data_IF_978044128440
#
_entry.id   IF_978044128440
#
_cell.length_a   1.000
_cell.length_b   1.000
_cell.length_c   1.000
_cell.angle_alpha   90.00
_cell.angle_beta   90.00
_cell.angle_gamma   90.00
#
_symmetry.space_group_name_H-M   'P 1'
#
loop_
_entity.id
_entity.type
_entity.pdbx_description
1 polymer ?
#
# COMPACT_ATOMS: atom_id res chain seq x y z
N UNK A 1 45.68 39.45 -46.90
CA UNK A 1 46.46 38.43 -45.66
C UNK A 1 45.77 37.98 -44.81
N UNK A 2 44.68 37.13 -44.64
CA UNK A 2 43.95 36.77 -43.83
C UNK A 2 42.85 36.21 -43.94
N UNK A 3 42.58 34.76 -44.84
CA UNK A 3 41.84 33.90 -44.08
C UNK A 3 42.36 32.31 -44.13
N UNK A 4 42.85 31.55 -42.90
CA UNK A 4 43.41 30.77 -42.83
C UNK A 4 43.25 29.75 -41.49
N UNK A 5 42.57 30.87 -40.48
CA UNK A 5 42.73 30.15 -39.21
C UNK A 5 41.16 30.23 -38.87
N UNK A 6 40.35 30.51 -39.51
CA UNK A 6 38.68 29.93 -39.30
C UNK A 6 38.50 28.60 -39.86
N UNK A 7 39.20 28.47 -41.01
CA UNK A 7 38.89 26.69 -41.30
C UNK A 7 39.56 25.47 -40.33
N UNK A 8 40.73 26.14 -39.70
CA UNK A 8 41.47 24.86 -38.99
C UNK A 8 39.96 24.65 -37.68
N UNK A 9 39.37 25.89 -37.32
CA UNK A 9 38.63 25.51 -35.97
C UNK A 9 37.15 24.67 -36.46
N UNK A 10 36.81 25.16 -37.55
CA UNK A 10 35.52 24.05 -38.01
C UNK A 10 35.84 22.70 -37.67
N UNK A 11 37.58 22.56 -38.59
CA UNK A 11 37.79 21.04 -38.74
C UNK A 11 38.24 20.39 -37.30
N UNK A 12 38.82 20.69 -36.18
CA UNK A 12 38.97 20.27 -35.29
C UNK A 12 37.19 20.10 -34.51
N UNK A 13 36.42 21.24 -34.73
CA UNK A 13 35.00 21.00 -33.99
C UNK A 13 34.17 20.13 -34.36
N UNK A 14 34.68 19.56 -35.60
CA UNK A 14 33.98 18.63 -36.53
C UNK A 14 34.44 17.36 -36.44
N UNK A 15 36.00 16.83 -35.84
CA UNK A 15 36.27 15.90 -35.44
C UNK A 15 35.93 15.63 -33.93
N UNK A 16 35.70 16.57 -33.07
CA UNK A 16 35.28 16.40 -31.54
C UNK A 16 33.57 15.53 -31.64
N UNK A 17 32.91 15.98 -32.77
CA UNK A 17 31.44 15.87 -32.78
C UNK A 17 31.12 14.41 -33.33
N UNK A 18 32.41 13.86 -34.29
CA UNK A 18 32.43 12.63 -34.64
C UNK A 18 32.31 11.42 -33.44
N UNK A 19 32.88 11.97 -32.29
CA UNK A 19 33.21 10.44 -30.92
C UNK A 19 32.17 10.23 -30.08
N UNK A 20 31.20 11.18 -30.06
CA UNK A 20 29.89 10.34 -29.07
C UNK A 20 28.62 9.28 -30.13
N UNK A 21 29.18 8.95 -30.85
CA UNK A 21 28.06 7.91 -31.12
C UNK A 21 28.25 6.76 -29.73
N UNK A 22 26.95 6.88 -29.72
CA UNK A 22 26.34 6.02 -28.54
C UNK A 22 26.68 4.75 -28.68
N UNK A 23 27.33 3.97 -27.88
CA UNK A 23 27.81 2.59 -27.70
C UNK A 23 26.40 1.44 -28.00
N UNK A 24 26.73 0.76 -29.11
CA UNK A 24 25.52 -0.14 -29.29
C UNK A 24 25.15 -0.88 -28.24
N UNK A 25 23.68 -0.69 -27.93
CA UNK A 25 22.92 -1.72 -26.69
C UNK A 25 23.60 -3.15 -26.69
N UNK A 26 23.50 -3.69 -28.05
CA UNK A 26 24.21 -5.11 -28.23
C UNK A 26 25.76 -5.57 -27.42
N UNK A 27 26.52 -4.15 -27.15
CA UNK A 27 27.90 -4.24 -26.70
C UNK A 27 27.96 -5.06 -24.50
N UNK A 28 26.28 -4.53 -24.96
CA UNK A 28 25.84 -5.17 -22.95
C UNK A 28 25.61 -5.91 -23.19
N UNK A 29 25.10 -6.54 -24.21
CA UNK A 29 24.18 -8.01 -24.40
C UNK A 29 24.47 -9.13 -23.61
N UNK A 30 25.81 -8.96 -23.05
CA UNK A 30 26.47 -10.36 -22.56
C UNK A 30 26.93 -9.75 -20.81
N UNK A 31 26.31 -8.94 -20.48
CA UNK A 31 26.22 -8.23 -19.12
C UNK A 31 24.97 -8.49 -18.29
N UNK A 32 25.17 -9.16 -17.59
CA UNK A 32 24.09 -9.71 -16.54
C UNK A 32 24.33 -9.38 -14.76
N UNK A 33 22.93 -8.91 -14.61
CA UNK A 33 23.09 -8.60 -13.41
C UNK A 33 23.48 -9.20 -12.37
N UNK A 34 24.69 -9.37 -11.41
CA UNK A 34 24.53 -10.47 -10.02
C UNK A 34 24.58 -9.71 -9.14
N UNK A 35 23.76 -10.45 -8.16
CA UNK A 35 23.53 -10.00 -6.97
C UNK A 35 24.57 -10.07 -5.99
N UNK A 36 25.64 -9.78 -5.26
CA UNK A 36 26.21 -10.09 -4.47
C UNK A 36 26.14 -9.37 -3.00
N UNK A 37 25.30 -9.24 -2.67
CA UNK A 37 24.83 -9.23 -1.17
C UNK A 37 24.79 -7.86 -0.92
N UNK A 38 24.11 -7.22 0.49
CA UNK A 38 23.95 -8.53 1.16
C UNK A 38 22.43 -8.98 0.71
N UNK A 39 22.14 -10.15 0.94
CA UNK A 39 20.92 -10.52 0.73
C UNK A 39 19.46 -10.02 1.63
N UNK A 40 18.96 -9.21 0.84
CA UNK A 40 18.38 -8.26 1.76
C UNK A 40 17.11 -8.08 0.89
N UNK A 41 15.56 -8.65 0.82
CA UNK A 41 14.43 -8.30 0.50
C UNK A 41 14.12 -7.10 0.37
N UNK A 42 14.67 -6.46 1.05
CA UNK A 42 13.96 -4.40 1.27
C UNK A 42 12.65 -4.27 2.50
N UNK A 43 11.90 -3.80 2.73
CA UNK A 43 10.70 -3.98 3.27
C UNK A 43 9.57 -4.57 3.22
N UNK A 44 8.64 -5.86 3.82
CA UNK A 44 7.76 -6.16 3.45
C UNK A 44 6.45 -5.04 3.22
N UNK A 45 6.08 -4.64 2.41
CA UNK A 45 4.38 -4.17 2.30
C UNK A 45 3.41 -5.06 2.09
N UNK A 46 3.43 -5.84 1.52
CA UNK A 46 2.56 -6.82 1.10
C UNK A 46 2.27 -8.21 1.11
N UNK A 47 1.25 -8.73 1.87
CA UNK A 47 1.45 -10.26 2.42
C UNK A 47 0.03 -10.96 2.03
N UNK A 48 -0.26 -11.55 1.17
CA UNK A 48 -1.17 -12.36 1.32
C UNK A 48 -0.87 -14.17 0.79
N UNK A 49 -1.67 -14.75 1.91
CA UNK A 49 -2.07 -16.32 1.91
C UNK A 49 -3.11 -16.74 1.37
N UNK A 50 -3.03 -18.14 1.07
CA UNK A 50 -3.94 -18.83 0.29
C UNK A 50 -4.95 -19.69 1.31
N UNK A 51 -6.58 -18.82 1.40
CA UNK A 51 -6.91 -20.31 2.56
C UNK A 51 -7.17 -21.46 2.11
N UNK A 52 -7.31 -21.45 0.85
CA UNK A 52 -7.47 -22.96 0.38
C UNK A 52 -6.56 -23.51 -0.26
N UNK A 53 -5.33 -23.02 -0.20
CA UNK A 53 -3.85 -23.70 -0.22
C UNK A 53 -3.30 -23.16 0.95
N UNK A 54 -3.49 -23.71 2.22
CA UNK A 54 -2.62 -23.25 3.32
C UNK A 54 -1.28 -23.04 3.88
N UNK A 55 -0.46 -23.94 2.61
CA UNK A 55 1.21 -24.06 2.30
C UNK A 55 1.40 -22.93 1.31
N UNK A 56 0.14 -22.28 0.98
CA UNK A 56 0.72 -21.25 -0.14
C UNK A 56 1.02 -19.38 0.18
N UNK A 57 1.99 -18.78 0.20
CA UNK A 57 1.81 -17.54 0.33
C UNK A 57 2.93 -16.28 -0.54
N UNK A 58 2.24 -15.56 -0.56
CA UNK A 58 2.88 -14.16 -1.67
C UNK A 58 3.30 -13.38 -0.57
N UNK A 59 4.35 -12.92 -0.97
CA UNK A 59 5.08 -11.29 -0.40
C UNK A 59 5.58 -10.57 -1.25
N UNK A 60 5.39 -9.45 -0.74
CA UNK A 60 5.71 -8.00 -2.06
C UNK A 60 6.94 -7.55 -0.84
N UNK A 61 7.86 -6.75 -1.60
CA UNK A 61 8.74 -5.97 -1.04
C UNK A 61 8.61 -4.47 -1.96
N UNK A 62 9.25 -3.88 -1.39
CA UNK A 62 9.36 -2.62 -1.91
C UNK A 62 10.13 -1.96 -2.58
N UNK A 63 11.33 -3.67 -2.69
CA UNK A 63 12.21 -3.01 -3.81
C UNK A 63 12.76 -4.44 -4.68
N UNK A 64 12.21 -5.69 -4.23
CA UNK A 64 12.30 -6.70 -3.97
C UNK A 64 11.23 -7.77 -5.15
N UNK A 65 10.45 -7.11 -5.85
CA UNK A 65 9.38 -7.83 -6.65
C UNK A 65 8.79 -8.73 -5.69
N UNK A 66 7.66 -9.65 -6.38
CA UNK A 66 7.13 -10.70 -6.01
C UNK A 66 7.02 -11.86 -5.67
N UNK A 67 7.39 -12.27 -4.62
CA UNK A 67 7.79 -13.95 -4.21
C UNK A 67 6.45 -14.85 -3.90
N UNK A 68 6.98 -16.00 -4.19
CA UNK A 68 5.88 -17.40 -3.39
C UNK A 68 6.75 -17.83 -3.10
N UNK A 69 6.05 -18.83 -1.63
CA UNK A 69 6.43 -20.08 -1.31
C UNK A 69 4.99 -21.10 -1.42
N UNK A 70 5.47 -22.42 -1.50
CA UNK A 70 4.46 -23.26 -1.54
C UNK A 70 4.56 -24.27 -0.15
N UNK A 71 5.40 -24.22 0.83
CA UNK A 71 6.20 -24.83 1.73
C UNK A 71 6.11 -23.79 3.04
N UNK A 72 4.60 -23.53 3.20
CA UNK A 72 4.79 -22.66 4.43
C UNK A 72 6.37 -21.76 4.57
N UNK A 73 6.20 -21.18 3.68
CA UNK A 73 7.68 -20.12 3.91
C UNK A 73 9.08 -20.44 3.84
N UNK A 74 9.53 -21.71 3.84
CA UNK A 74 10.53 -22.62 4.15
C UNK A 74 11.87 -22.25 2.79
N UNK A 75 10.79 -21.86 1.71
CA UNK A 75 11.67 -21.64 -0.08
C UNK A 75 10.24 -20.23 -0.96
N UNK A 76 11.47 -19.54 -1.48
CA UNK A 76 10.21 -18.40 -2.17
C UNK A 76 11.01 -18.65 -3.71
N UNK A 77 10.14 -17.86 -4.54
CA UNK A 77 10.65 -18.46 -5.62
C UNK A 77 10.21 -16.77 -6.54
N UNK A 78 11.02 -15.97 -6.93
CA UNK A 78 10.56 -14.82 -7.44
C UNK A 78 9.60 -14.93 -8.78
N UNK A 79 8.43 -13.74 -8.72
CA UNK A 79 7.40 -14.15 -10.07
C UNK A 79 7.09 -12.77 -10.59
N UNK A 80 8.24 -11.94 -10.62
CA UNK A 80 7.89 -10.13 -10.85
C UNK A 80 9.49 -9.59 -11.45
N UNK A 81 10.54 -10.37 -11.67
CA UNK A 81 11.69 -10.33 -12.52
C UNK A 81 11.56 -9.44 -13.63
N UNK A 82 10.61 -10.09 -14.58
CA UNK A 82 10.01 -9.49 -15.79
C UNK A 82 9.44 -8.28 -15.76
N UNK A 83 8.83 -7.79 -14.92
CA UNK A 83 8.16 -6.63 -14.90
C UNK A 83 9.22 -5.39 -14.89
N UNK A 84 8.46 -4.20 -15.24
CA UNK A 84 9.68 -2.81 -15.67
C UNK A 84 10.04 -1.92 -13.82
N UNK A 85 8.87 -2.32 -12.79
CA UNK A 85 8.87 -2.09 -11.63
C UNK A 85 9.13 -3.35 -10.46
N UNK A 86 9.75 -3.59 -9.70
CA UNK A 86 10.32 -4.75 -8.19
C UNK A 86 9.27 -3.55 -6.77
N UNK A 87 9.03 -2.50 -7.07
CA UNK A 87 8.64 -1.73 -5.63
C UNK A 87 6.78 -2.09 -6.02
N UNK A 88 6.76 -3.15 -4.60
CA UNK A 88 5.56 -3.65 -4.41
C UNK A 88 4.98 -2.75 -3.21
N UNK A 89 3.35 -2.69 -3.41
CA UNK A 89 2.52 -1.79 -2.36
C UNK A 89 1.52 -2.69 -1.56
N UNK A 90 1.20 -3.35 -2.50
CA UNK A 90 -0.67 -4.48 -2.15
C UNK A 90 -0.43 -5.78 -3.02
N UNK A 91 -0.83 -6.71 -2.70
CA UNK A 91 -1.48 -7.98 -2.79
C UNK A 91 -2.71 -8.62 -2.15
N UNK A 92 -3.06 -8.85 -3.74
CA UNK A 92 -4.56 -9.78 -3.08
C UNK A 92 -4.32 -10.86 -3.99
N UNK A 93 -4.88 -12.43 -3.46
CA UNK A 93 -5.21 -13.08 -3.74
C UNK A 93 -7.05 -13.13 -4.00
N UNK A 94 -7.36 -13.64 -5.36
CA UNK A 94 -9.26 -13.81 -5.37
C UNK A 94 -9.81 -14.55 -4.72
N UNK A 95 -10.72 -14.95 -3.52
CA UNK A 95 -10.67 -15.73 -2.23
C UNK A 95 -11.47 -17.03 -3.37
N UNK A 96 -12.06 -16.55 -4.39
CA UNK A 96 -12.90 -17.65 -5.30
C UNK A 96 -11.90 -18.26 -6.36
N UNK A 97 -10.95 -17.65 -6.49
CA UNK A 97 -10.12 -18.07 -7.44
C UNK A 97 -8.62 -17.70 -7.10
N UNK A 98 -8.05 -18.77 -6.45
CA UNK A 98 -6.70 -18.29 -5.79
C UNK A 98 -5.64 -18.15 -6.93
N UNK A 99 -5.86 -18.75 -8.30
CA UNK A 99 -4.80 -18.82 -9.26
C UNK A 99 -4.77 -16.82 -9.89
N UNK A 100 -6.12 -16.40 -9.29
CA UNK A 100 -6.26 -15.09 -9.83
C UNK A 100 -5.56 -14.26 -8.85
N UNK A 101 -4.35 -13.70 -9.34
CA UNK A 101 -3.52 -11.90 -8.13
C UNK A 101 -3.50 -10.83 -8.97
N UNK A 102 -4.13 -9.86 -8.20
CA UNK A 102 -3.54 -8.42 -8.32
C UNK A 102 -2.77 -7.89 -7.38
N UNK A 103 -1.49 -7.17 -8.00
CA UNK A 103 -0.76 -6.42 -7.38
C UNK A 103 -0.77 -5.21 -7.51
N UNK A 104 -0.13 -4.37 -6.77
CA UNK A 104 -0.06 -3.14 -6.83
C UNK A 104 1.54 -3.18 -6.61
N UNK A 105 1.70 -2.17 -7.45
CA UNK A 105 2.99 -1.47 -7.65
C UNK A 105 3.31 0.30 -6.76
N UNK A 106 4.45 0.26 -6.67
CA UNK A 106 4.82 1.33 -5.70
C UNK A 106 5.03 0.56 -4.47
N UNK A 107 5.37 1.52 -3.35
CA UNK A 107 5.86 1.28 -2.13
C UNK A 107 4.16 0.89 -1.20
N UNK A 108 3.46 1.71 -1.55
CA UNK A 108 2.34 2.33 -0.96
C UNK A 108 2.66 2.87 0.67
N UNK A 109 3.42 3.94 0.90
CA UNK A 109 3.60 4.47 1.76
C UNK A 109 4.34 5.62 1.22
N UNK A 110 4.41 6.82 1.99
CA UNK A 110 5.30 8.11 1.62
C UNK A 110 6.63 8.28 1.99
N UNK A 111 8.01 8.15 1.50
CA UNK A 111 9.17 7.80 1.98
C UNK A 111 9.83 8.68 0.68
N UNK A 112 11.12 9.48 0.77
CA UNK A 112 12.09 9.49 -0.17
C UNK A 112 13.12 8.31 -1.05
N UNK A 113 13.29 7.54 -0.12
CA UNK A 113 13.83 6.33 -0.55
C UNK A 113 13.06 4.93 -1.00
N UNK A 114 12.21 5.13 -1.44
CA UNK A 114 10.92 3.96 -1.95
C UNK A 114 10.99 4.31 -3.44
N UNK A 115 11.54 2.96 -4.13
CA UNK A 115 10.66 3.58 -5.92
C UNK A 115 9.52 3.03 -6.23
N UNK A 116 9.07 3.92 -7.23
CA UNK A 116 7.75 4.13 -7.38
C UNK A 116 7.63 2.93 -8.16
N UNK A 117 6.24 2.56 -8.57
CA UNK A 117 5.63 1.61 -9.23
C UNK A 117 4.76 2.20 -10.32
N UNK A 118 4.42 1.54 -11.85
CA UNK A 118 3.08 1.99 -12.53
C UNK A 118 1.86 1.72 -12.61
N UNK A 119 1.50 1.28 -11.44
CA UNK A 119 0.07 1.00 -11.25
C UNK A 119 -0.47 -0.32 -11.15
N UNK A 120 -1.43 -1.18 -11.59
CA UNK A 120 -1.93 -2.44 -11.21
C UNK A 120 -1.69 -3.55 -12.00
N UNK A 121 -1.34 -4.53 -11.78
CA UNK A 121 -1.06 -5.88 -12.52
C UNK A 121 -1.92 -7.19 -12.12
N UNK A 122 -2.00 -7.59 -12.80
CA UNK A 122 -3.07 -8.94 -12.80
C UNK A 122 -2.53 -10.87 -12.99
N UNK A 123 -2.03 -11.66 -12.79
CA UNK A 123 -2.01 -12.95 -12.94
C UNK A 123 -3.36 -13.78 -12.93
N UNK A 124 -3.66 -14.48 -14.27
CA UNK A 124 -4.45 -15.60 -13.79
C UNK A 124 -4.17 -16.98 -13.73
N UNK A 125 -2.98 -16.85 -13.59
CA UNK A 125 -1.73 -18.34 -13.66
C UNK A 125 -1.08 -18.20 -11.93
N UNK A 126 -1.25 -18.02 -11.20
CA UNK A 126 -0.95 -17.84 -9.66
C UNK A 126 0.70 -17.17 -10.04
N UNK A 127 0.91 -16.16 -10.69
CA UNK A 127 1.83 -15.39 -11.04
C UNK A 127 2.99 -15.87 -11.73
N UNK A 128 2.52 -16.70 -12.58
CA UNK A 128 3.59 -17.11 -13.48
C UNK A 128 3.95 -16.37 -14.54
N UNK A 129 2.77 -15.25 -15.24
CA UNK A 129 2.56 -14.39 -16.01
C UNK A 129 1.90 -13.26 -15.43
N UNK A 130 1.69 -12.14 -15.90
CA UNK A 130 1.42 -10.95 -15.68
C UNK A 130 0.66 -9.88 -16.82
N UNK A 131 -0.71 -9.26 -16.20
CA UNK A 131 -0.63 -8.21 -17.69
C UNK A 131 -0.54 -6.83 -16.77
N UNK A 132 -0.49 -5.68 -17.55
CA UNK A 132 -0.67 -4.43 -16.93
C UNK A 132 -2.22 -3.90 -16.94
N UNK A 133 -2.89 -3.74 -16.04
CA UNK A 133 -4.12 -2.86 -15.85
C UNK A 133 -4.33 -1.77 -15.88
N UNK A 134 -3.57 -0.85 -15.93
CA UNK A 134 -3.27 0.60 -15.66
C UNK A 134 -3.04 1.25 -14.14
N UNK A 135 -3.70 2.36 -14.25
CA UNK A 135 -2.55 3.55 -12.84
C UNK A 135 -1.88 3.82 -13.08
N UNK A 136 -1.11 3.91 -14.05
CA UNK A 136 0.22 4.35 -14.38
C UNK A 136 0.48 5.08 -13.27
N UNK A 137 -0.48 6.20 -13.67
CA UNK A 137 0.38 8.15 -12.83
C UNK A 137 -0.03 7.37 -11.33
N UNK A 138 -0.92 6.51 -10.91
CA UNK A 138 -0.36 6.63 -9.57
C UNK A 138 0.75 6.63 -8.82
N UNK A 139 1.48 5.39 -9.36
CA UNK A 139 2.50 5.30 -9.23
C UNK A 139 2.88 4.36 -7.96
N UNK A 140 1.74 4.73 -7.19
CA UNK A 140 2.14 3.78 -5.38
C UNK A 140 0.50 3.63 -5.21
N UNK A 141 0.41 2.43 -4.78
CA UNK A 141 -0.92 1.73 -4.77
C UNK A 141 -0.88 0.91 -2.96
N UNK A 142 -1.43 1.39 -2.34
CA UNK A 142 -1.32 0.98 -0.81
C UNK A 142 -2.03 0.01 -0.52
N UNK A 143 -3.60 -0.29 -0.81
CA UNK A 143 -4.54 -1.93 -0.90
C UNK A 143 -4.82 -1.83 -1.92
N UNK A 144 -5.29 -3.45 -2.15
CA UNK A 144 -6.38 -4.19 -3.07
C UNK A 144 -6.97 -4.77 -2.26
N UNK A 145 -8.20 -4.67 -2.40
CA UNK A 145 -9.49 -5.93 -1.88
C UNK A 145 -10.49 -6.52 -3.06
N UNK A 146 -10.36 -7.06 -2.89
CA UNK A 146 -10.95 -8.64 -4.31
C UNK A 146 -12.48 -8.91 -3.50
N UNK A 147 -13.15 -9.20 -4.23
CA UNK A 147 -14.82 -9.28 -3.93
C UNK A 147 -14.65 -10.91 -3.76
N UNK A 148 -14.71 -11.30 -2.21
CA UNK A 148 -14.86 -12.87 -2.23
C UNK A 148 -15.61 -13.66 -3.06
N UNK A 149 -16.85 -13.18 -3.54
CA UNK A 149 -17.48 -14.27 -4.67
C UNK A 149 -17.09 -14.10 -6.10
N UNK A 150 -16.34 -13.02 -6.63
CA UNK A 150 -16.63 -11.96 -8.15
C UNK A 150 -15.10 -11.66 -7.77
N UNK A 151 -13.92 -12.75 -8.62
CA UNK A 151 -12.99 -12.12 -8.66
C UNK A 151 -12.51 -11.33 -9.90
N UNK A 152 -13.53 -10.37 -10.32
CA UNK A 152 -13.36 -9.88 -11.23
C UNK A 152 -13.74 -8.05 -10.61
N UNK A 153 -14.29 -8.13 -9.80
CA UNK A 153 -15.28 -7.14 -9.08
C UNK A 153 -13.68 -6.90 -7.96
N UNK A 154 -13.12 -5.09 -8.03
CA UNK A 154 -11.89 -4.92 -6.91
C UNK A 154 -12.08 -3.73 -6.68
N UNK A 155 -11.63 -3.34 -5.37
CA UNK A 155 -11.44 -1.82 -5.14
C UNK A 155 -10.23 -1.52 -5.20
N UNK A 156 -8.52 -0.60 -5.46
CA UNK A 156 -7.47 -0.22 -5.24
C UNK A 156 -7.60 1.09 -4.77
N UNK A 157 -6.93 0.98 -3.67
CA UNK A 157 -6.69 2.14 -2.76
C UNK A 157 -5.07 2.73 -3.09
N UNK A 158 -5.52 3.89 -3.86
CA UNK A 158 -4.51 4.88 -4.94
C UNK A 158 -3.41 5.66 -4.12
N UNK A 159 -2.44 5.58 -3.38
CA UNK A 159 -1.68 6.67 -3.40
C UNK A 159 -1.54 7.90 -3.59
N UNK A 160 -1.50 7.79 -5.00
CA UNK A 160 -0.89 8.37 -5.99
C UNK A 160 0.70 8.67 -5.68
N UNK A 161 1.19 9.58 -7.17
CA UNK A 161 2.62 9.85 -6.86
C UNK A 161 3.46 10.48 -5.89
N UNK A 162 4.38 10.65 -4.95
CA UNK A 162 4.80 11.40 -3.51
C UNK A 162 4.75 12.32 -3.78
N UNK A 163 5.19 13.40 -5.13
CA UNK A 163 5.68 14.76 -5.13
C UNK A 163 4.58 15.05 -5.97
N UNK A 164 3.96 16.29 -5.61
CA UNK A 164 3.15 17.17 -5.89
C UNK A 164 1.50 16.59 -5.99
N UNK A 165 0.57 17.17 -6.60
CA UNK A 165 -0.63 16.69 -7.03
C UNK A 165 -0.76 15.34 -8.26
N UNK A 166 -1.84 14.82 -7.52
CA UNK A 166 -1.92 13.86 -8.27
C UNK A 166 -3.20 13.34 -8.83
N UNK A 167 -4.01 13.42 -9.90
CA UNK A 167 -5.05 12.98 -10.48
C UNK A 167 -6.20 11.76 -10.28
N UNK A 168 -4.98 10.79 -9.93
CA UNK A 168 -5.10 9.04 -9.34
C UNK A 168 -5.00 8.76 -8.41
N UNK A 169 -5.23 9.90 -7.37
CA UNK A 169 -5.20 9.49 -5.91
C UNK A 169 -7.02 9.03 -5.64
N UNK A 170 -6.87 8.36 -4.45
CA UNK A 170 -8.21 7.97 -4.12
C UNK A 170 -8.83 6.77 -4.07
N UNK A 171 -10.06 6.29 -4.07
CA UNK A 171 -10.44 4.64 -4.28
C UNK A 171 -11.17 4.38 -5.53
N UNK A 172 -10.61 3.54 -6.31
CA UNK A 172 -11.13 3.11 -7.35
C UNK A 172 -11.51 1.49 -7.64
N UNK A 173 -12.46 1.44 -8.30
CA UNK A 173 -13.48 0.09 -8.38
C UNK A 173 -13.37 -0.06 -9.69
N UNK A 174 -12.96 -1.44 -10.25
CA UNK A 174 -12.78 -2.40 -11.02
C UNK A 174 -14.27 -3.34 -11.05
N UNK A 175 -15.08 -3.74 -12.37
CA UNK A 175 -16.47 -5.25 -11.96
C UNK A 175 -16.12 -5.93 -13.29
N UNK A 176 -14.95 -5.37 -13.67
CA UNK A 176 -14.51 -5.68 -15.14
C UNK A 176 -13.00 -6.81 -15.66
N UNK A 177 -12.51 -7.14 -13.93
CA UNK A 177 -11.20 -7.77 -14.16
C UNK A 177 -9.96 -7.04 -14.29
N UNK A 178 -10.32 -5.54 -13.55
CA UNK A 178 -9.24 -4.26 -13.91
C UNK A 178 -9.28 -3.90 -15.31
N UNK A 179 -10.07 -4.06 -16.44
CA UNK A 179 -10.22 -3.90 -17.73
C UNK A 179 -10.31 -1.94 -17.55
N UNK A 180 -11.28 -1.91 -16.62
CA UNK A 180 -11.46 -0.08 -16.16
C UNK A 180 -11.53 -0.20 -15.06
N UNK A 181 -11.65 1.19 -14.55
CA UNK A 181 -11.20 1.72 -13.39
C UNK A 181 -12.25 3.17 -13.15
N UNK A 182 -13.11 3.18 -12.30
CA UNK A 182 -13.63 4.09 -11.92
C UNK A 182 -13.27 4.41 -10.47
N UNK A 183 -13.45 5.59 -10.56
CA UNK A 183 -12.77 6.64 -9.35
C UNK A 183 -14.35 6.83 -8.39
N UNK A 184 -14.28 6.14 -7.40
CA UNK A 184 -15.54 5.93 -6.87
C UNK A 184 -15.36 6.90 -5.34
N UNK A 185 -14.01 7.20 -4.66
CA UNK A 185 -14.25 7.76 -3.72
C UNK A 185 -13.18 8.71 -3.97
N UNK A 186 -13.11 10.27 -3.89
CA UNK A 186 -12.33 10.86 -4.44
C UNK A 186 -12.67 12.42 -3.22
N UNK A 187 -11.82 13.11 -2.45
CA UNK A 187 -11.98 14.62 -2.31
C UNK A 187 -10.85 15.40 -2.95
N UNK A 188 -9.35 15.61 -3.22
CA UNK A 188 -8.85 15.95 -4.49
C UNK A 188 -7.11 15.67 -4.84
N UNK A 189 -6.52 16.59 -5.26
CA UNK A 189 -5.29 16.04 -6.14
C UNK A 189 -4.08 15.53 -4.81
N UNK A 190 -4.30 15.89 -3.72
CA UNK A 190 -3.92 15.87 -2.63
C UNK A 190 -4.19 15.16 -1.89
N UNK A 191 -5.30 14.59 -1.62
CA UNK A 191 -6.30 13.21 -0.94
C UNK A 191 -6.12 11.65 -1.18
N UNK A 192 -5.20 10.96 -1.18
CA UNK A 192 -4.85 9.31 -1.30
C UNK A 192 -5.69 8.35 -0.58
N UNK A 193 -6.43 7.55 -1.72
CA UNK A 193 -6.75 6.23 -0.83
C UNK A 193 -5.69 5.70 -0.03
N UNK A 194 -5.36 5.09 1.23
CA UNK A 194 -4.62 4.66 2.23
C UNK A 194 -5.28 3.63 2.69
N UNK A 195 -6.42 2.59 2.22
CA UNK A 195 -6.82 1.80 2.84
C UNK A 195 -8.00 1.23 1.86
N UNK A 196 -8.18 0.00 1.99
CA UNK A 196 -9.89 -0.53 1.83
C UNK A 196 -9.92 -2.10 1.60
N UNK A 197 -11.41 -2.19 2.30
CA UNK A 197 -11.96 -3.58 2.71
C UNK A 197 -13.19 -3.92 1.98
N UNK A 198 -13.48 -4.95 1.73
CA UNK A 198 -14.71 -5.61 1.82
C UNK A 198 -15.16 -6.22 2.50
N UNK A 199 -16.31 -6.48 3.18
CA UNK A 199 -16.98 -7.01 4.46
C UNK A 199 -17.04 -8.59 3.44
N UNK A 200 -16.48 -9.07 4.02
CA UNK A 200 -16.12 -10.89 3.86
C UNK A 200 -17.74 -11.64 3.53
N UNK A 201 -18.74 -11.43 4.01
CA UNK A 201 -19.99 -11.77 4.35
C UNK A 201 -21.24 -10.78 3.48
N UNK A 202 -21.11 -9.64 2.87
CA UNK A 202 -21.81 -8.75 2.30
C UNK A 202 -20.70 -7.92 1.42
N UNK A 203 -20.72 -8.18 0.21
CA UNK A 203 -19.75 -7.42 -0.39
C UNK A 203 -20.37 -5.86 -1.46
N UNK A 204 -21.52 -5.57 -0.99
CA UNK A 204 -22.31 -4.49 -0.95
C UNK A 204 -21.56 -3.34 -0.16
N UNK A 205 -21.12 -4.58 1.02
CA UNK A 205 -20.44 -2.97 2.33
C UNK A 205 -19.01 -3.46 2.03
N UNK A 206 -18.44 -1.40 1.82
CA UNK A 206 -17.24 -1.51 1.59
C UNK A 206 -16.69 -0.54 2.52
N UNK A 207 -15.33 -0.79 2.89
CA UNK A 207 -14.47 0.03 4.48
C UNK A 207 -13.47 0.94 2.97
N UNK A 208 -13.22 2.61 3.51
CA UNK A 208 -12.16 2.94 2.43
C UNK A 208 -11.53 4.30 3.82
N UNK A 209 -10.25 4.13 3.85
CA UNK A 209 -9.59 5.21 4.48
C UNK A 209 -9.10 6.09 3.44
N UNK A 210 -9.02 7.42 3.56
CA UNK A 210 -8.47 8.42 3.04
C UNK A 210 -7.36 9.08 3.58
N UNK A 211 -6.00 9.46 3.03
CA UNK A 211 -4.92 10.57 3.59
C UNK A 211 -4.83 11.31 3.08
N UNK A 212 -4.98 12.64 3.49
CA UNK A 212 -4.25 13.78 2.80
C UNK A 212 -2.39 13.60 2.96
N UNK A 213 -1.57 13.50 2.11
CA UNK A 213 -0.31 13.57 2.11
C UNK A 213 0.44 13.76 1.04
N UNK A 214 1.88 13.97 1.09
CA UNK A 214 2.64 14.60 0.24
C UNK A 214 3.90 14.64 0.65
N UNK A 215 4.91 13.80 0.35
CA UNK A 215 6.61 13.84 0.11
C UNK A 215 7.13 14.53 -0.31
N UNK A 216 7.82 16.00 -0.20
CA UNK A 216 8.42 16.85 0.21
C UNK A 216 10.18 16.61 -0.86
N UNK A 217 10.49 17.42 -1.58
CA UNK A 217 11.52 17.35 -1.97
C UNK A 217 12.91 17.21 -1.36
N UNK A 218 12.93 17.42 -0.14
CA UNK A 218 13.84 17.42 1.00
C UNK A 218 13.72 16.38 1.94
N UNK A 219 14.15 15.83 3.02
CA UNK A 219 13.62 14.60 4.27
C UNK A 219 12.59 15.19 4.84
N UNK A 220 11.70 16.06 4.28
CA UNK A 220 10.14 16.21 5.26
C UNK A 220 9.18 15.96 4.24
N UNK A 221 8.28 15.39 4.71
CA UNK A 221 6.99 15.21 4.39
C UNK A 221 5.84 15.45 5.57
N UNK A 222 4.72 16.18 4.27
CA UNK A 222 3.09 16.67 4.75
C UNK A 222 2.57 15.07 4.85
N UNK A 223 2.24 14.82 6.19
CA UNK A 223 1.57 13.59 6.27
C UNK A 223 0.03 14.01 7.01
N UNK A 224 -0.66 15.43 7.15
CA UNK A 224 -1.90 15.34 7.52
C UNK A 224 -2.22 16.60 6.96
N UNK A 225 -3.94 16.66 6.93
CA UNK A 225 -4.50 17.68 5.86
C UNK A 225 -5.83 16.77 6.44
N UNK A 226 -6.90 17.97 6.07
CA UNK A 226 -8.81 17.85 6.15
C UNK A 226 -8.98 16.82 5.46
N UNK A 227 -8.51 16.65 4.22
CA UNK A 227 -8.85 15.31 3.38
C UNK A 227 -8.89 14.01 4.01
N UNK A 228 -8.42 13.65 5.11
CA UNK A 228 -8.26 12.55 5.75
C UNK A 228 -9.86 12.15 5.83
N UNK A 229 -9.85 10.61 6.59
CA UNK A 229 -10.65 10.35 6.79
C UNK A 229 -11.26 8.82 7.06
N UNK A 230 -12.24 7.84 7.54
CA UNK A 230 -12.78 6.45 7.18
C UNK A 230 -14.19 7.06 6.73
N UNK A 231 -14.57 5.96 5.50
CA UNK A 231 -15.56 6.03 5.27
C UNK A 231 -16.40 4.34 5.02
N UNK A 232 -17.74 4.93 4.79
CA UNK A 232 -18.33 3.42 4.29
C UNK A 232 -19.21 3.49 3.30
N UNK A 233 -19.21 2.63 2.80
CA UNK A 233 -20.45 2.44 1.40
C UNK A 233 -21.30 1.09 1.84
N UNK A 234 -22.36 1.14 1.60
CA UNK A 234 -23.87 -0.20 1.55
C UNK A 234 -24.14 -0.05 0.63
N UNK A 235 -23.88 0.24 -0.78
CA UNK A 235 -24.15 -0.10 -2.09
C UNK A 235 -23.18 -0.18 -3.05
N UNK A 236 -22.08 -1.17 -2.64
CA UNK A 236 -20.88 -1.89 -3.63
C UNK A 236 -19.72 -0.50 -3.79
N UNK A 237 -19.47 0.49 -3.31
CA UNK A 237 -18.94 1.51 -3.33
C UNK A 237 -19.44 2.37 -4.38
N UNK A 238 -20.54 2.64 -4.42
CA UNK A 238 -21.15 3.70 -5.60
C UNK A 238 -21.90 4.91 -4.67
N UNK A 239 -22.27 4.92 -2.92
CA UNK A 239 -22.10 6.41 -2.35
C UNK A 239 -21.21 6.03 -1.04
N UNK A 240 -20.47 6.88 -0.62
CA UNK A 240 -19.81 6.58 0.50
C UNK A 240 -20.35 8.04 1.84
N UNK A 241 -20.55 6.95 2.46
CA UNK A 241 -20.72 7.86 3.77
C UNK A 241 -19.29 8.12 5.19
N UNK A 242 -18.88 8.95 5.58
CA UNK A 242 -18.12 9.31 6.17
C UNK A 242 -18.28 8.97 7.66
N UNK A 243 -17.45 7.98 8.49
CA UNK A 243 -17.70 7.51 10.21
C UNK A 243 -16.50 8.63 10.79
N UNK A 244 -17.13 8.90 11.71
CA UNK A 244 -16.85 10.46 12.01
C UNK A 244 -17.20 10.18 14.34
N UNK A 245 -18.50 8.93 14.31
CA UNK A 245 -18.98 8.89 15.76
C UNK A 245 -17.48 8.38 16.79
N UNK A 246 -17.05 9.19 17.37
CA UNK A 246 -15.92 8.67 18.70
C UNK A 246 -15.21 8.77 18.15
N UNK A 247 -14.69 9.16 16.27
CA UNK A 247 -13.27 9.28 16.29
C UNK A 247 -12.80 10.53 16.47
N UNK A 248 -10.82 10.59 16.07
CA UNK A 248 -10.83 11.89 16.55
C UNK A 248 -10.64 12.80 15.24
N UNK A 249 -10.46 13.54 14.70
CA UNK A 249 -9.89 14.23 13.31
C UNK A 249 -9.28 13.45 12.43
N UNK A 250 -9.16 12.51 11.80
CA UNK A 250 -8.47 11.62 11.63
C UNK A 250 -7.72 11.92 10.24
N UNK A 251 -6.07 11.67 10.79
CA UNK A 251 -5.35 12.26 9.22
C UNK A 251 -5.32 10.99 8.77
N UNK A 252 -4.67 9.67 9.17
CA UNK A 252 -4.46 8.56 8.18
C UNK A 252 -5.07 7.51 9.51
N UNK A 253 -5.65 6.13 8.67
CA UNK A 253 -6.00 4.86 9.50
C UNK A 253 -5.76 3.82 8.43
N UNK A 254 -5.35 2.70 9.16
CA UNK A 254 -5.56 1.07 8.73
C UNK A 254 -6.70 0.27 9.40
N UNK A 255 -7.13 -0.31 8.71
CA UNK A 255 -8.87 -1.11 8.88
C UNK A 255 -8.64 -2.27 8.90
N UNK A 256 -9.89 -3.01 9.78
CA UNK A 256 -9.46 -4.50 9.42
C UNK A 256 -11.26 -4.88 10.06
N UNK A 257 -12.13 -5.83 9.18
CA UNK A 257 -13.04 -5.97 9.57
C UNK A 257 -12.75 -7.45 9.62
N UNK A 258 -13.63 -8.02 11.26
CA UNK A 258 -13.31 -9.04 11.30
C UNK A 258 -14.26 -10.25 10.87
N UNK A 259 -13.71 -10.67 9.96
CA UNK A 259 -14.74 -12.11 9.14
C UNK A 259 -15.28 -13.08 9.94
N UNK A 260 -15.25 -13.16 11.34
CA UNK A 260 -16.81 -13.80 12.28
C UNK A 260 -17.39 -13.24 12.62
N UNK A 261 -17.45 -11.82 12.07
CA UNK A 261 -18.45 -11.03 13.11
C UNK A 261 -18.25 -9.48 12.35
N UNK A 262 -18.34 -9.37 10.94
CA UNK A 262 -18.13 -7.65 10.39
C UNK A 262 -19.06 -6.65 10.97
N UNK A 263 -19.57 -6.94 11.99
CA UNK A 263 -20.05 -5.62 12.48
C UNK A 263 -18.99 -5.22 13.85
N UNK A 264 -17.75 -5.91 14.04
CA UNK A 264 -16.41 -5.77 14.59
C UNK A 264 -15.35 -5.25 13.49
N UNK A 265 -15.51 -3.85 13.69
CA UNK A 265 -14.31 -3.12 12.82
C UNK A 265 -13.48 -2.55 13.70
N UNK A 266 -12.07 -2.75 13.31
CA UNK A 266 -10.79 -2.01 14.01
C UNK A 266 -10.18 -1.19 13.63
N UNK A 267 -9.62 -0.20 13.71
CA UNK A 267 -9.12 0.99 13.13
C UNK A 267 -7.60 1.34 13.89
N UNK A 268 -6.44 1.04 13.11
CA UNK A 268 -5.16 1.95 13.67
C UNK A 268 -5.95 3.38 13.12
N UNK A 269 -5.44 4.67 14.17
CA UNK A 269 -5.94 5.59 13.37
C UNK A 269 -4.72 6.88 14.27
N UNK A 270 -4.34 7.43 13.19
CA UNK A 270 -3.46 8.93 13.63
C UNK A 270 -4.69 9.94 13.34
N UNK A 271 -4.99 10.49 14.53
CA UNK A 271 -5.54 11.68 14.43
C UNK A 271 -5.38 12.73 15.52
N UNK A 272 -6.53 13.80 15.09
CA UNK A 272 -6.18 15.01 16.25
C UNK A 272 -7.39 15.40 17.09
N UNK A 273 -7.15 14.96 18.71
CA UNK A 273 -7.74 15.36 19.48
C UNK A 273 -8.87 16.44 19.36
N UNK A 274 -10.64 16.53 20.16
CA UNK A 274 -11.07 17.49 19.85
C UNK A 274 -10.41 18.34 20.95
N UNK A 275 -10.24 20.03 20.41
CA UNK A 275 -9.95 20.83 21.09
C UNK A 275 -8.15 20.73 21.24
N UNK A 276 -7.74 19.72 20.73
CA UNK A 276 -5.89 19.81 20.22
C UNK A 276 -5.22 20.86 18.96
N UNK A 277 -3.81 20.68 19.73
CA UNK A 277 -3.31 21.95 18.50
C UNK A 277 -3.39 20.89 17.31
N UNK A 278 -3.27 21.79 15.83
CA UNK A 278 -3.20 21.04 14.89
C UNK A 278 -1.90 20.78 15.02
N UNK A 279 -1.58 19.22 14.29
CA UNK A 279 -0.74 18.38 13.68
C UNK A 279 -0.85 17.72 12.77
N UNK A 280 0.46 17.68 12.02
CA UNK A 280 0.35 16.87 11.13
C UNK A 280 0.78 15.66 11.03
N UNK A 281 1.06 14.94 12.21
CA UNK A 281 1.11 13.54 12.09
C UNK A 281 0.05 13.04 13.16
N UNK A 282 -0.24 13.73 14.34
CA UNK A 282 -1.62 13.27 15.48
C UNK A 282 -0.68 12.68 16.44
N UNK A 283 -1.83 12.12 17.11
CA UNK A 283 -1.40 10.55 18.02
C UNK A 283 -2.20 9.64 17.19
N UNK A 284 -1.49 8.23 17.77
CA UNK A 284 -2.00 6.94 17.22
C UNK A 284 -2.54 6.84 18.37
N UNK A 285 -3.78 5.77 17.80
CA UNK A 285 -5.20 5.31 18.57
C UNK A 285 -5.21 4.01 18.48
N UNK A 286 -5.83 3.34 18.96
CA UNK A 286 -6.33 1.41 18.62
C UNK A 286 -7.72 1.68 18.53
N UNK A 287 -8.96 2.13 17.31
CA UNK A 287 -10.09 2.17 17.80
C UNK A 287 -11.28 0.66 17.44
N UNK A 288 -11.95 0.28 18.15
CA UNK A 288 -12.90 -0.16 17.80
C UNK A 288 -14.31 0.12 17.48
N UNK A 289 -15.09 -0.49 16.52
CA UNK A 289 -16.73 -0.59 16.70
C UNK A 289 -17.18 -1.83 16.76
N UNK A 290 -18.16 -2.21 16.94
CA UNK A 290 -19.03 -3.72 17.16
C UNK A 290 -20.47 -3.16 16.50
N UNK A 291 -20.72 -2.45 16.01
CA UNK A 291 -21.46 -1.90 14.83
C UNK A 291 -21.37 -1.58 13.54
N UNK A 292 -20.74 -2.10 13.03
CA UNK A 292 -20.07 -1.70 11.53
C UNK A 292 -19.79 -0.70 11.49
N UNK A 293 -19.18 0.29 11.90
CA UNK A 293 -18.08 1.00 12.06
C UNK A 293 -18.97 2.80 12.33
N UNK A 294 -20.71 2.30 12.60
CA UNK A 294 -22.01 3.74 13.14
C UNK A 294 -20.85 4.31 14.65
N UNK A 295 -20.29 3.74 15.06
CA UNK A 295 -19.47 4.03 17.00
C UNK A 295 -18.55 3.49 16.91
N UNK A 296 -17.41 4.40 17.14
CA UNK A 296 -16.44 3.96 17.78
C UNK A 296 -15.54 4.35 19.07
N UNK A 297 -14.93 3.55 19.76
CA UNK A 297 -14.29 3.03 21.17
C UNK A 297 -13.14 3.27 20.88
N UNK A 298 -12.48 3.99 21.45
CA UNK A 298 -11.14 3.97 21.85
C UNK A 298 -10.40 2.56 22.23
N UNK A 299 -9.84 1.66 22.42
CA UNK A 299 -9.76 0.00 22.88
C UNK A 299 -8.14 0.39 23.74
N UNK A 300 -7.36 0.90 22.78
CA UNK A 300 -6.57 1.41 23.91
C UNK A 300 -5.31 2.61 23.51
N UNK A 301 -5.29 3.15 24.71
CA UNK A 301 -4.95 4.62 24.65
C UNK A 301 -3.27 4.01 24.77
N UNK A 302 -2.73 4.61 23.82
CA UNK A 302 -0.99 5.22 24.13
C UNK A 302 -0.58 5.83 24.61
N UNK A 303 -1.16 7.11 25.24
CA UNK A 303 -0.60 8.23 26.03
C UNK A 303 -0.23 7.88 27.82
N UNK A 304 -1.32 6.64 28.13
CA UNK A 304 -0.86 6.33 29.23
C UNK A 304 0.58 5.61 29.35
N UNK A 305 1.39 4.97 28.70
CA UNK A 305 2.47 4.66 28.84
C UNK A 305 3.68 4.66 28.19
N UNK A 306 4.29 6.01 28.45
CA UNK A 306 5.76 6.51 27.60
C UNK A 306 7.03 5.98 27.23
N UNK A 307 6.99 4.85 28.24
CA UNK A 307 8.37 3.87 28.31
C UNK A 307 8.53 3.02 27.76
N UNK A 308 7.13 2.43 26.64
CA UNK A 308 7.21 0.79 26.42
C UNK A 308 6.33 0.54 24.77
N UNK A 309 7.99 0.73 23.44
CA UNK A 309 7.49 0.98 22.32
C UNK A 309 6.36 -0.41 22.18
N UNK A 310 5.08 0.14 22.10
CA UNK A 310 4.04 -0.96 21.34
C UNK A 310 3.94 -0.84 20.27
N UNK A 311 2.41 -1.54 20.28
CA UNK A 311 1.92 -2.10 18.75
C UNK A 311 1.36 -0.18 17.87
N UNK A 312 1.41 0.32 18.73
CA UNK A 312 0.95 1.93 18.97
C UNK A 312 1.71 2.84 18.27
N UNK A 313 3.06 2.65 18.03
CA UNK A 313 3.67 3.68 17.73
C UNK A 313 4.23 3.72 16.14
N UNK A 314 4.34 5.04 15.64
CA UNK A 314 4.64 5.29 14.40
C UNK A 314 6.02 5.24 14.27
N UNK A 315 6.54 4.17 12.90
CA UNK A 315 8.22 3.97 12.74
C UNK A 315 8.28 5.04 11.56
N UNK A 316 8.94 5.70 11.99
CA UNK A 316 9.17 7.03 10.46
C UNK A 316 7.91 8.22 10.62
N UNK A 317 8.12 8.90 9.53
CA UNK A 317 7.03 10.25 9.60
C UNK A 317 5.00 9.47 9.26
N UNK A 318 5.86 8.36 8.34
CA UNK A 318 4.51 8.03 7.75
C UNK A 318 3.68 6.48 7.85
N UNK A 319 4.51 5.78 8.56
CA UNK A 319 4.45 4.37 8.52
C UNK A 319 3.35 4.13 9.84
N UNK A 320 1.63 4.04 9.59
CA UNK A 320 0.68 3.74 10.78
C UNK A 320 0.99 2.02 10.74
N UNK A 321 1.11 1.33 12.08
CA UNK A 321 1.26 0.12 12.54
C UNK A 321 -0.41 -0.74 11.41
N UNK A 322 -0.03 -1.43 10.54
CA UNK A 322 -0.86 -2.70 10.01
C UNK A 322 -1.79 -2.67 10.55
N UNK A 323 -3.02 -3.57 10.72
CA UNK A 323 -3.76 -4.41 11.42
C UNK A 323 -4.61 -5.45 10.94
N UNK A 324 -4.54 -6.68 11.46
CA UNK A 324 -5.46 -7.57 11.10
C UNK A 324 -5.88 -8.44 12.19
N UNK A 325 -7.56 -9.12 11.71
CA UNK A 325 -8.33 -9.77 13.00
C UNK A 325 -8.44 -10.92 12.47
N UNK A 326 -8.03 -12.10 13.10
CA UNK A 326 -7.94 -13.36 13.22
C UNK A 326 -9.13 -13.67 12.50
N UNK A 327 -9.40 -14.72 11.63
CA UNK A 327 -11.04 -14.90 10.70
C UNK A 327 -11.56 -15.81 11.47
N UNK A 328 -11.27 -16.32 13.06
CA UNK A 328 -12.56 -17.30 14.09
C UNK A 328 -12.57 -16.58 14.81
N UNK A 329 -11.77 -15.74 15.64
CA UNK A 329 -12.14 -14.99 16.63
C UNK A 329 -11.84 -12.89 16.57
N UNK A 330 -12.84 -12.93 16.84
CA UNK A 330 -12.78 -11.18 16.50
C UNK A 330 -12.07 -10.74 17.52
N UNK A 331 -11.92 -11.37 18.51
CA UNK A 331 -10.87 -11.04 19.84
C UNK A 331 -9.79 -10.38 19.53
N UNK A 332 -9.53 -11.73 18.85
CA UNK A 332 -7.90 -11.98 18.35
C UNK A 332 -7.26 -10.78 17.38
N UNK A 333 -6.43 -9.56 17.38
CA UNK A 333 -5.55 -8.94 16.46
C UNK A 333 -4.23 -9.26 16.55
N UNK A 334 -3.66 -8.96 15.33
CA UNK A 334 -2.16 -9.08 15.04
C UNK A 334 -2.05 -7.23 14.32
N UNK A 335 -1.10 -6.56 15.14
CA UNK A 335 -0.49 -5.30 14.64
C UNK A 335 0.70 -5.49 14.30
N UNK A 336 1.29 -4.90 13.53
CA UNK A 336 2.78 -5.21 13.17
C UNK A 336 3.07 -3.31 12.81
N UNK A 337 4.10 -3.76 13.13
CA UNK A 337 5.28 -2.58 13.11
C UNK A 337 6.64 -3.03 13.10
N UNK A 338 7.58 -2.84 13.53
CA UNK A 338 9.30 -3.17 13.37
C UNK A 338 8.91 -4.43 14.28
N UNK A 339 8.09 -4.79 15.30
CA UNK A 339 7.47 -5.97 15.56
C UNK A 339 6.64 -6.51 15.55
N UNK A 340 5.96 -7.52 15.68
CA UNK A 340 4.76 -8.48 15.36
C UNK A 340 3.72 -8.53 16.44
N UNK A 341 3.32 -7.72 17.04
CA UNK A 341 2.17 -7.51 18.18
C UNK A 341 0.78 -8.37 18.38
N UNK A 342 0.49 -9.02 19.28
CA UNK A 342 -0.78 -9.94 19.42
C UNK A 342 -1.55 -9.08 20.60
N UNK A 343 -2.71 -8.89 20.55
CA UNK A 343 -3.96 -8.92 21.60
C UNK A 343 -4.76 -10.21 21.49
N UNK A 344 -5.43 -10.74 22.73
CA UNK A 344 -6.64 -11.43 22.60
C UNK A 344 -7.90 -11.04 23.30
N UNK A 345 -8.21 -10.31 23.65
CA UNK A 345 -8.97 -9.08 24.10
C UNK A 345 -9.30 -7.70 23.70
N UNK A 346 -9.17 -7.81 22.38
CA UNK A 346 -9.92 -7.06 21.55
C UNK A 346 -8.81 -5.70 21.64
N UNK A 347 -7.33 -5.73 22.21
CA UNK A 347 -6.79 -4.46 22.18
C UNK A 347 -6.75 -3.56 23.30
N UNK A 348 -7.15 -4.40 24.64
CA UNK A 348 -6.93 -3.77 25.90
C UNK A 348 -5.24 -4.21 26.74
N UNK A 349 -4.88 -5.36 26.17
CA UNK A 349 -3.70 -5.89 26.38
C UNK A 349 -2.88 -6.41 25.31
N UNK A 350 -1.20 -6.33 24.99
CA UNK A 350 -0.59 -6.48 23.60
C UNK A 350 0.36 -7.10 24.12
N UNK A 351 0.83 -8.27 23.60
CA UNK A 351 1.96 -8.97 23.79
C UNK A 351 3.28 -9.10 22.42
N UNK A 352 4.30 -9.19 22.34
CA UNK A 352 5.05 -9.55 21.05
C UNK A 352 4.76 -11.05 20.81
N UNK A 353 5.16 -11.35 19.56
CA UNK A 353 5.27 -12.39 19.28
C UNK A 353 6.40 -12.54 18.53
N UNK A 354 7.03 -13.52 19.35
CA UNK A 354 8.28 -13.93 19.41
C UNK A 354 8.52 -15.15 19.24
N UNK A 355 9.48 -15.42 17.86
CA UNK A 355 10.01 -16.70 16.96
C UNK A 355 10.44 -17.05 17.97
#
# INVERSE_FOLDING_TARGET
MRPASSLLTLALAGLAAAHAAAQSPDLYGELHWRHIGPLRGGRTRALAGVPSRPNVFYIGFDNGGVWRSTDYGSTWVPLFDDQPTGSIGAIAVAPSNPDIIYVGTGAGIIRPDLATGDGVYKSTDAGKTWTHLGLRESQMIANIAVDPANPDRLFVAALGHPYGPNAERGIFRSTDGGRTFQKVLYTDEYTSGNDVFIDPTDPSVVYAALWQQQQQFREGADFGGPGGGIYKSTDGGTTWNPLTEGLPDVIEANLAVAPSDPRIVYAMVAGIAPGARPSTTGTVGFYKSVDGGAHWQLAADTTARPQDPRPLTRIGGGDLPTITVDPKNPSVVYSSTIVLWRTEDAGLTWSAVRG
#
